data_IF_442678858366
#
_entry.id   IF_442678858366
#
_cell.length_a   1.000
_cell.length_b   1.000
_cell.length_c   1.000
_cell.angle_alpha   90.00
_cell.angle_beta   90.00
_cell.angle_gamma   90.00
#
_symmetry.space_group_name_H-M   'P 1'
#
loop_
_entity.id
_entity.type
_entity.pdbx_description
1 polymer ?
#
# COMPACT_ATOMS: atom_id res chain seq x y z
N UNK A 1 5.74 -11.40 -48.77
CA UNK A 1 6.90 -10.27 -48.39
C UNK A 1 6.36 -10.12 -47.16
N UNK A 2 7.60 -9.79 -45.81
CA UNK A 2 7.67 -9.35 -44.39
C UNK A 2 7.94 -7.91 -44.30
N UNK A 3 8.13 -7.38 -45.37
CA UNK A 3 8.48 -5.80 -45.53
C UNK A 3 7.15 -4.50 -45.49
N UNK A 4 6.39 -5.55 -45.44
CA UNK A 4 4.64 -5.06 -45.62
C UNK A 4 4.12 -5.43 -44.37
N UNK A 5 4.59 -5.91 -43.46
CA UNK A 5 3.65 -6.12 -42.16
C UNK A 5 3.91 -5.09 -41.15
N UNK A 6 2.66 -4.34 -40.96
CA UNK A 6 2.27 -3.49 -39.92
C UNK A 6 1.61 -4.00 -38.49
N UNK A 7 2.20 -3.76 -37.77
CA UNK A 7 1.80 -4.11 -36.32
C UNK A 7 1.29 -2.84 -35.17
N UNK A 8 0.31 -2.52 -34.83
CA UNK A 8 -0.10 -1.61 -33.59
C UNK A 8 -0.22 -1.85 -32.24
N UNK A 9 -0.10 -1.23 -31.69
CA UNK A 9 -0.34 -1.78 -30.29
C UNK A 9 -0.23 0.08 -29.34
N UNK A 10 -1.20 0.13 -28.60
CA UNK A 10 -1.08 1.27 -27.40
C UNK A 10 -1.75 1.15 -26.66
N UNK A 11 -1.59 2.02 -25.14
CA UNK A 11 -2.26 2.13 -23.65
C UNK A 11 -3.21 2.91 -24.13
N UNK A 12 -4.38 2.87 -23.89
CA UNK A 12 -5.61 3.58 -23.98
C UNK A 12 -5.08 5.02 -23.48
N UNK A 13 -5.74 6.53 -24.11
CA UNK A 13 -5.42 7.30 -23.87
C UNK A 13 -6.45 8.02 -23.96
N UNK A 14 -7.44 7.77 -24.44
CA UNK A 14 -8.92 8.61 -24.23
C UNK A 14 -9.29 9.88 -22.93
N UNK A 15 -9.06 10.89 -22.74
CA UNK A 15 -9.49 11.50 -21.87
C UNK A 15 -10.73 11.61 -21.84
N UNK A 16 -11.15 11.32 -20.37
CA UNK A 16 -12.75 11.02 -20.18
C UNK A 16 -12.86 11.80 -18.32
N UNK A 17 -14.10 12.04 -17.73
CA UNK A 17 -14.46 12.79 -16.65
C UNK A 17 -14.07 14.03 -16.74
N UNK A 18 -14.46 14.90 -15.61
CA UNK A 18 -14.08 16.23 -15.10
C UNK A 18 -12.60 16.12 -15.33
N UNK A 19 -11.73 15.43 -14.64
CA UNK A 19 -10.36 15.85 -14.37
C UNK A 19 -9.87 15.43 -15.89
N UNK A 20 -10.11 15.02 -17.16
CA UNK A 20 -9.81 14.65 -18.30
C UNK A 20 -8.62 13.83 -18.31
N UNK A 21 -8.39 12.93 -17.18
CA UNK A 21 -7.50 11.70 -17.38
C UNK A 21 -7.73 10.39 -18.10
N UNK A 22 -6.43 10.13 -18.83
CA UNK A 22 -6.76 8.37 -19.51
C UNK A 22 -6.14 7.97 -18.49
N UNK A 23 -6.81 6.04 -19.14
CA UNK A 23 -6.01 5.34 -18.54
C UNK A 23 -4.42 4.89 -18.64
N UNK A 24 -4.30 5.72 -19.31
CA UNK A 24 -2.58 6.21 -19.45
C UNK A 24 -2.11 7.12 -18.11
N UNK A 25 -2.80 7.65 -17.87
CA UNK A 25 -2.64 9.21 -16.43
C UNK A 25 -2.50 8.59 -15.91
N UNK A 26 -3.49 7.27 -15.54
CA UNK A 26 -4.10 6.62 -14.21
C UNK A 26 -2.89 5.33 -13.85
N UNK A 27 -2.09 5.32 -14.89
CA UNK A 27 -1.46 3.94 -15.12
C UNK A 27 0.40 4.77 -14.80
N UNK A 28 0.67 6.15 -15.22
CA UNK A 28 1.72 6.78 -14.77
C UNK A 28 1.45 7.08 -13.29
N UNK A 29 0.49 7.79 -12.68
CA UNK A 29 0.56 7.74 -11.40
C UNK A 29 0.77 6.35 -10.87
N UNK A 30 0.69 5.33 -11.12
CA UNK A 30 0.68 4.02 -10.31
C UNK A 30 2.09 3.94 -10.41
N UNK A 31 3.15 4.06 -11.71
CA UNK A 31 4.56 3.56 -12.18
C UNK A 31 5.40 4.80 -11.66
N UNK A 32 5.18 5.52 -12.03
CA UNK A 32 6.19 6.91 -11.94
C UNK A 32 5.98 8.56 -11.45
N UNK A 33 4.68 9.02 -11.46
CA UNK A 33 4.66 10.61 -10.98
C UNK A 33 2.90 10.37 -11.11
N UNK A 34 3.07 10.20 -9.63
CA UNK A 34 1.94 10.87 -8.71
C UNK A 34 2.47 12.29 -8.49
N UNK A 35 1.61 13.03 -8.77
CA UNK A 35 1.35 14.20 -8.27
C UNK A 35 1.63 14.73 -7.03
N UNK A 36 0.62 13.95 -6.33
CA UNK A 36 0.54 13.88 -4.91
C UNK A 36 1.54 13.31 -4.38
N UNK A 37 2.48 13.03 -4.52
CA UNK A 37 3.46 12.24 -3.74
C UNK A 37 4.80 12.58 -4.41
N UNK A 38 5.50 12.72 -5.42
CA UNK A 38 6.63 13.82 -6.24
C UNK A 38 6.81 14.89 -5.11
N UNK A 39 5.70 15.72 -5.13
CA UNK A 39 5.60 16.96 -3.71
C UNK A 39 6.22 17.07 -2.89
N UNK A 40 5.87 15.40 -2.18
CA UNK A 40 6.35 14.92 -0.31
C UNK A 40 7.90 14.90 -0.64
N UNK A 41 8.96 14.40 -1.97
CA UNK A 41 9.68 14.58 -2.22
C UNK A 41 9.98 12.44 -2.31
N UNK A 42 8.83 11.99 -2.68
CA UNK A 42 8.87 10.42 -3.10
C UNK A 42 9.17 10.38 -4.59
N UNK A 43 9.94 10.17 -4.94
CA UNK A 43 10.08 9.65 -6.25
C UNK A 43 9.53 8.09 -6.83
N UNK A 44 8.88 7.92 -7.87
CA UNK A 44 8.47 7.01 -8.79
C UNK A 44 6.55 7.47 -8.39
N UNK A 45 6.04 6.04 -9.00
CA UNK A 45 3.65 5.83 -8.73
C UNK A 45 4.28 5.38 -6.96
N UNK A 46 2.89 5.28 -6.85
CA UNK A 46 2.15 4.43 -5.87
C UNK A 46 2.47 3.23 -5.50
N UNK A 47 2.50 2.46 -6.31
CA UNK A 47 2.96 1.08 -6.21
C UNK A 47 4.13 0.83 -5.48
N UNK A 48 5.07 1.54 -6.17
CA UNK A 48 6.58 0.92 -5.34
C UNK A 48 6.42 1.50 -4.08
N UNK A 49 5.91 2.36 -3.31
CA UNK A 49 5.39 3.13 -2.23
C UNK A 49 5.32 1.61 -1.37
N UNK A 50 3.79 2.06 -2.05
CA UNK A 50 3.10 0.39 -1.13
C UNK A 50 3.53 -0.72 -1.14
N UNK A 51 4.44 -1.17 -1.84
CA UNK A 51 5.01 -2.62 -1.55
C UNK A 51 6.29 -2.74 -0.72
N UNK A 52 7.48 -0.92 -0.91
CA UNK A 52 8.30 -1.29 -0.20
C UNK A 52 7.91 -0.99 1.64
N UNK A 53 6.78 -0.10 1.56
CA UNK A 53 6.12 0.47 2.72
C UNK A 53 5.78 -1.00 3.43
N UNK A 54 4.85 -1.55 2.86
CA UNK A 54 4.05 -3.22 3.07
C UNK A 54 5.78 -3.64 3.65
N UNK A 55 6.60 -3.77 3.05
CA UNK A 55 7.90 -5.00 3.18
C UNK A 55 8.21 -4.18 4.36
N UNK A 56 8.13 -2.99 4.68
CA UNK A 56 9.22 -2.62 5.80
C UNK A 56 8.44 -2.81 7.25
N UNK A 57 7.11 -2.89 7.45
CA UNK A 57 6.29 -3.20 8.22
C UNK A 57 6.63 -4.55 8.76
N UNK A 58 6.71 -5.74 8.13
CA UNK A 58 7.10 -6.99 8.38
C UNK A 58 8.87 -7.47 8.80
N UNK A 59 9.84 -6.19 8.36
CA UNK A 59 11.28 -6.57 8.94
C UNK A 59 11.03 -5.73 10.32
N UNK A 60 10.16 -5.03 10.76
CA UNK A 60 10.34 -4.07 12.81
C UNK A 60 9.19 -5.27 13.00
N UNK A 61 8.17 -6.30 12.61
CA UNK A 61 7.15 -7.07 12.97
C UNK A 61 7.90 -7.91 13.28
N UNK A 62 8.66 -8.65 12.80
CA UNK A 62 9.60 -10.11 12.77
C UNK A 62 11.15 -9.65 14.19
N UNK A 63 11.68 -8.00 13.49
CA UNK A 63 12.13 -7.57 14.83
C UNK A 63 11.79 -7.44 15.97
N UNK A 64 10.43 -6.73 16.28
CA UNK A 64 10.07 -7.11 17.64
C UNK A 64 9.86 -8.21 18.30
N UNK A 65 9.14 -9.67 17.41
CA UNK A 65 9.10 -10.71 17.86
C UNK A 65 10.69 -11.36 18.46
N UNK A 66 11.43 -11.23 17.74
CA UNK A 66 13.44 -11.58 18.09
C UNK A 66 13.35 -10.64 19.39
N UNK A 67 12.67 -9.64 19.61
CA UNK A 67 13.24 -8.77 20.85
C UNK A 67 12.46 -9.24 21.79
N UNK A 68 11.17 -9.86 22.12
CA UNK A 68 10.48 -10.21 22.71
C UNK A 68 10.98 -11.40 23.97
N UNK A 69 11.17 -11.18 25.17
CA UNK A 69 11.78 -11.97 26.26
C UNK A 69 10.92 -11.46 27.65
N UNK A 70 10.65 -13.09 28.13
CA UNK A 70 9.75 -12.61 29.62
C UNK A 70 10.60 -12.41 30.81
N UNK A 71 11.63 -11.37 30.51
CA UNK A 71 12.48 -10.62 31.37
C UNK A 71 11.59 -8.84 31.15
N UNK A 72 11.61 -8.96 29.57
CA UNK A 72 11.19 -7.79 29.36
C UNK A 72 12.24 -6.64 29.17
N UNK A 73 13.81 -7.48 29.24
CA UNK A 73 14.75 -6.01 28.57
C UNK A 73 15.08 -5.35 27.37
N UNK A 74 14.07 -5.99 26.23
CA UNK A 74 14.33 -4.93 25.04
C UNK A 74 12.61 -4.57 25.12
N UNK A 75 11.50 -3.92 26.48
CA UNK A 75 10.68 -3.70 26.11
C UNK A 75 11.01 -2.63 25.31
N UNK A 76 11.90 -1.28 25.59
CA UNK A 76 12.28 0.25 24.59
C UNK A 76 12.29 -0.31 23.27
N UNK A 77 12.95 -1.21 22.87
CA UNK A 77 13.72 -1.73 21.56
C UNK A 77 12.15 -1.78 21.00
N UNK A 78 11.24 -2.58 21.46
CA UNK A 78 9.80 -3.38 20.79
C UNK A 78 8.76 -2.18 20.62
N UNK A 79 9.05 -1.01 21.39
CA UNK A 79 8.44 0.03 21.22
C UNK A 79 8.67 1.08 20.51
N UNK A 80 9.98 0.96 20.48
CA UNK A 80 10.64 2.11 18.70
C UNK A 80 10.04 1.38 17.44
N UNK A 81 9.75 0.16 17.47
CA UNK A 81 9.33 -0.92 16.37
C UNK A 81 8.00 -0.54 16.29
N UNK A 82 7.21 -1.15 17.06
CA UNK A 82 5.65 -0.78 17.41
C UNK A 82 5.29 0.45 16.55
N UNK A 83 5.48 1.49 17.73
CA UNK A 83 5.74 3.12 16.98
C UNK A 83 6.30 3.53 15.24
N UNK A 84 7.64 2.62 15.18
CA UNK A 84 7.23 2.98 13.46
C UNK A 84 7.06 2.16 12.75
N UNK A 85 6.33 0.91 13.06
CA UNK A 85 5.26 0.56 12.64
C UNK A 85 3.80 1.08 12.64
N UNK A 86 3.72 2.35 13.47
CA UNK A 86 2.37 2.90 12.91
C UNK A 86 2.79 4.31 12.56
N UNK A 87 3.99 4.82 12.73
CA UNK A 87 4.78 5.92 11.70
C UNK A 87 4.27 5.88 10.30
N UNK A 88 4.07 4.39 9.62
CA UNK A 88 3.95 3.84 7.81
C UNK A 88 2.58 3.82 8.05
N UNK A 89 1.88 3.19 9.35
CA UNK A 89 0.42 2.96 9.11
C UNK A 89 -0.28 3.92 8.98
N UNK A 90 -0.15 5.08 9.54
CA UNK A 90 -0.80 6.10 9.99
C UNK A 90 -0.16 7.62 9.08
N UNK A 91 1.00 7.28 8.39
CA UNK A 91 1.61 8.43 8.10
C UNK A 91 1.95 8.99 9.47
N UNK A 92 3.74 9.64 9.41
CA UNK A 92 4.17 10.55 10.69
C UNK A 92 3.51 11.82 10.86
N UNK A 93 2.71 12.38 9.89
CA UNK A 93 2.24 13.96 10.11
C UNK A 93 0.92 13.14 11.07
N UNK A 94 0.11 11.80 10.83
CA UNK A 94 -0.81 11.48 11.74
C UNK A 94 -0.43 10.58 12.94
N UNK A 95 0.28 9.94 13.40
CA UNK A 95 0.88 9.09 14.18
C UNK A 95 0.24 9.37 15.50
N UNK A 96 0.50 11.20 15.73
CA UNK A 96 0.07 11.56 17.22
C UNK A 96 -1.63 11.34 17.78
N UNK A 97 -2.35 10.83 16.71
CA UNK A 97 -3.53 10.52 17.01
C UNK A 97 -3.60 9.38 17.57
N UNK A 98 -3.35 8.12 17.25
CA UNK A 98 -2.84 6.96 18.27
C UNK A 98 -1.91 7.00 19.30
N UNK A 99 -1.38 7.90 19.49
CA UNK A 99 0.55 7.95 20.27
C UNK A 99 0.38 9.50 20.52
N UNK A 100 -0.01 9.85 21.22
CA UNK A 100 -0.30 11.17 21.73
C UNK A 100 1.25 12.07 22.50
N UNK A 101 1.87 12.83 21.86
CA UNK A 101 3.35 12.96 22.13
C UNK A 101 4.24 11.91 22.35
N UNK A 102 3.89 10.88 20.98
CA UNK A 102 5.05 10.14 20.76
C UNK A 102 6.21 10.69 19.86
N UNK A 103 7.37 9.86 19.92
CA UNK A 103 8.47 10.38 18.87
C UNK A 103 7.89 9.28 17.24
N UNK A 104 8.33 10.40 16.18
CA UNK A 104 8.73 9.59 15.14
C UNK A 104 10.05 8.72 14.62
N UNK A 105 9.84 6.97 14.51
CA UNK A 105 11.44 6.69 14.76
C UNK A 105 11.13 6.51 13.46
N UNK A 106 10.32 6.40 12.59
CA UNK A 106 10.25 5.88 11.03
C UNK A 106 11.16 7.02 9.76
N UNK A 107 11.72 6.82 8.98
CA UNK A 107 12.42 7.73 7.66
C UNK A 107 11.43 8.78 7.70
N UNK A 108 11.35 9.79 7.96
CA UNK A 108 10.20 11.19 8.15
C UNK A 108 10.02 11.66 6.60
N UNK A 109 10.43 10.84 6.04
CA UNK A 109 10.28 10.99 3.83
C UNK A 109 9.56 10.14 3.57
N UNK A 110 9.94 8.82 3.86
CA UNK A 110 9.28 7.58 3.42
C UNK A 110 7.76 7.42 3.94
N UNK A 111 7.54 7.64 5.38
CA UNK A 111 6.51 7.59 6.40
C UNK A 111 5.52 8.67 6.16
N UNK A 112 5.84 10.00 4.76
CA UNK A 112 5.10 11.05 4.84
C UNK A 112 3.53 10.67 4.45
N UNK A 113 3.57 9.13 3.63
CA UNK A 113 2.37 9.13 2.96
C UNK A 113 1.93 7.67 4.30
N UNK A 114 0.68 8.01 4.22
CA UNK A 114 -0.36 6.75 5.13
C UNK A 114 -0.17 5.78 4.43
N UNK A 115 -0.05 3.85 5.11
CA UNK A 115 -0.45 3.02 4.16
C UNK A 115 -2.09 2.93 4.29
N UNK A 116 -2.87 2.99 5.57
CA UNK A 116 -3.73 3.25 5.47
C UNK A 116 -4.32 4.96 6.03
N UNK A 117 -5.97 5.27 4.95
CA UNK A 117 -6.12 6.68 5.00
C UNK A 117 -6.42 7.18 6.66
N UNK A 118 -6.31 8.09 6.70
CA UNK A 118 -6.52 9.11 7.99
C UNK A 118 -8.02 9.85 7.81
N UNK A 119 -9.39 9.51 8.32
CA UNK A 119 -10.85 10.41 8.46
C UNK A 119 -10.00 11.72 8.47
N UNK A 120 -10.16 12.20 7.40
CA UNK A 120 -9.99 13.85 7.22
C UNK A 120 -10.43 14.70 7.92
N UNK A 121 -11.75 14.43 8.90
CA UNK A 121 -11.88 14.92 9.85
C UNK A 121 -11.08 15.24 11.12
N UNK A 122 -10.03 13.90 11.36
CA UNK A 122 -9.16 13.69 12.30
C UNK A 122 -8.10 14.74 11.80
N UNK A 123 -8.17 14.92 10.91
CA UNK A 123 -6.32 16.01 9.76
C UNK A 123 -6.80 17.18 10.36
N UNK A 124 -6.16 17.76 11.00
CA UNK A 124 -6.33 19.31 11.27
C UNK A 124 -5.95 19.81 9.98
N UNK A 125 -6.78 21.05 9.71
CA UNK A 125 -7.01 21.49 8.26
C UNK A 125 -6.30 22.11 7.52
N UNK A 126 -5.07 22.33 8.01
CA UNK A 126 -3.85 23.22 7.17
C UNK A 126 -2.57 21.81 6.49
N UNK A 127 -2.95 20.47 6.96
CA UNK A 127 -2.31 19.42 6.31
C UNK A 127 -2.92 18.51 5.37
N UNK A 128 -4.07 18.36 4.91
CA UNK A 128 -5.08 17.63 4.11
C UNK A 128 -4.22 17.99 2.42
N UNK A 129 -3.74 19.35 2.02
CA UNK A 129 -3.14 19.66 1.16
C UNK A 129 -1.74 19.05 0.82
N UNK A 130 -1.34 18.46 1.98
CA UNK A 130 -0.07 17.53 2.09
C UNK A 130 -0.31 16.31 2.36
N UNK A 131 -1.25 16.02 2.95
CA UNK A 131 -1.68 14.55 3.55
C UNK A 131 -2.56 13.52 2.69
N UNK A 132 -1.97 12.99 1.33
CA UNK A 132 -3.07 11.93 0.26
C UNK A 132 -3.64 11.20 0.94
N UNK A 133 -4.17 10.37 0.44
CA UNK A 133 -5.02 9.65 0.63
C UNK A 133 -4.10 8.32 0.97
N UNK A 134 -4.27 7.23 2.20
CA UNK A 134 -3.20 6.41 2.33
C UNK A 134 -3.29 5.63 1.02
N UNK A 135 -1.91 4.96 0.92
CA UNK A 135 -1.66 4.07 -0.65
C UNK A 135 -2.79 3.06 -0.62
N UNK A 136 -3.58 2.36 0.49
CA UNK A 136 -4.85 1.47 0.18
C UNK A 136 -6.20 2.09 -0.45
N UNK A 137 -6.16 3.39 0.08
CA UNK A 137 -6.70 3.87 -0.89
C UNK A 137 -6.68 4.66 -2.22
N UNK A 138 -5.72 5.08 -2.25
CA UNK A 138 -5.10 6.04 -3.72
C UNK A 138 -4.72 5.32 -4.69
N UNK A 139 -3.88 3.83 -4.52
CA UNK A 139 -4.07 2.95 -5.72
C UNK A 139 -5.25 2.45 -6.26
N UNK A 140 -6.16 2.27 -5.51
CA UNK A 140 -7.41 1.82 -6.02
C UNK A 140 -8.14 2.96 -6.49
N UNK A 141 -8.15 3.88 -6.21
CA UNK A 141 -8.56 5.33 -7.46
C UNK A 141 -8.18 5.58 -8.63
N UNK A 142 -6.63 5.11 -8.84
CA UNK A 142 -6.24 5.33 -10.00
C UNK A 142 -6.36 4.06 -10.90
N UNK A 143 -6.45 2.58 -10.29
CA UNK A 143 -7.10 1.48 -10.68
C UNK A 143 -8.93 1.49 -10.83
N UNK A 144 -9.13 2.38 -10.43
CA UNK A 144 -10.90 2.45 -10.77
C UNK A 144 -10.98 3.38 -12.03
N UNK A 145 -10.24 4.34 -12.10
CA UNK A 145 -10.04 5.17 -13.22
C UNK A 145 -9.64 4.75 -14.54
N UNK A 146 -8.70 3.50 -14.51
CA UNK A 146 -8.13 2.18 -15.76
C UNK A 146 -9.45 1.87 -16.27
N UNK A 147 -10.73 1.36 -14.55
CA UNK A 147 -11.22 0.83 -14.97
C UNK A 147 -12.76 1.34 -15.96
N UNK A 148 -12.53 2.87 -15.58
CA UNK A 148 -13.69 3.58 -16.42
C UNK A 148 -13.32 4.19 -17.44
N UNK A 149 -12.05 4.30 -17.99
CA UNK A 149 -11.86 4.40 -19.03
C UNK A 149 -12.55 4.44 -20.58
N UNK A 150 -12.52 4.90 -20.86
CA UNK A 150 -13.47 4.72 -22.25
C UNK A 150 -13.32 3.69 -23.48
N UNK A 151 -12.08 3.45 -23.47
CA UNK A 151 -11.00 3.46 -24.27
C UNK A 151 -10.43 1.66 -23.47
N UNK A 152 -10.83 1.36 -22.41
CA UNK A 152 -9.72 0.45 -21.67
C UNK A 152 -10.11 -0.84 -21.89
N UNK A 153 -9.54 -1.77 -22.29
CA UNK A 153 -9.57 -3.29 -23.36
C UNK A 153 -10.18 -4.25 -21.57
N UNK A 154 -11.17 -5.03 -22.35
CA UNK A 154 -11.57 -6.15 -21.03
C UNK A 154 -10.56 -6.73 -20.57
N UNK A 155 -9.72 -6.99 -20.53
CA UNK A 155 -8.51 -7.51 -19.81
C UNK A 155 -7.58 -6.14 -18.56
N UNK A 156 -7.61 -5.24 -19.09
CA UNK A 156 -6.79 -4.10 -18.10
C UNK A 156 -8.11 -3.79 -17.41
N UNK A 157 -9.20 -3.88 -17.01
CA UNK A 157 -10.70 -3.73 -16.89
C UNK A 157 -10.57 -5.27 -15.20
N UNK A 158 -10.12 -6.30 -15.96
CA UNK A 158 -10.26 -7.74 -15.28
C UNK A 158 -8.85 -7.12 -14.42
N UNK A 159 -8.09 -7.17 -14.71
CA UNK A 159 -6.56 -6.74 -13.97
C UNK A 159 -7.01 -5.72 -13.03
N UNK A 160 -6.87 -4.74 -13.26
CA UNK A 160 -7.78 -3.60 -12.40
C UNK A 160 -8.06 -3.89 -11.52
N UNK A 161 -9.65 -4.39 -12.09
CA UNK A 161 -10.35 -5.26 -10.83
C UNK A 161 -10.02 -6.12 -9.88
N UNK A 162 -9.24 -6.93 -10.18
CA UNK A 162 -7.93 -8.11 -9.63
C UNK A 162 -7.66 -7.28 -8.48
N UNK A 163 -6.69 -6.77 -8.62
CA UNK A 163 -5.89 -5.99 -8.11
C UNK A 163 -6.54 -5.07 -6.45
N UNK A 164 -7.64 -4.57 -6.86
CA UNK A 164 -8.48 -3.74 -6.31
C UNK A 164 -9.08 -4.43 -5.06
N UNK A 165 -9.12 -6.19 -5.55
CA UNK A 165 -9.79 -6.94 -4.24
C UNK A 165 -8.48 -7.90 -3.94
N UNK A 166 -6.81 -7.76 -4.16
CA UNK A 166 -6.36 -8.20 -3.22
C UNK A 166 -5.84 -6.59 -2.15
N UNK A 167 -6.14 -5.95 -2.76
CA UNK A 167 -5.67 -4.71 -1.76
C UNK A 167 -6.46 -3.96 -1.10
N UNK A 168 -7.80 -5.04 -1.32
CA UNK A 168 -9.11 -5.32 -0.05
C UNK A 168 -8.35 -6.01 1.11
N UNK A 169 -7.38 -7.35 1.03
CA UNK A 169 -7.22 -8.14 1.81
C UNK A 169 -6.47 -7.39 2.25
N UNK A 170 -5.15 -7.19 1.42
CA UNK A 170 -4.34 -5.91 2.68
C UNK A 170 -4.76 -4.96 3.39
N UNK A 171 -5.77 -4.45 3.22
CA UNK A 171 -6.18 -3.36 3.93
C UNK A 171 -6.85 -3.99 5.47
N UNK A 172 -7.79 -5.03 5.46
CA UNK A 172 -8.01 -5.78 6.72
C UNK A 172 -7.01 -5.95 7.35
N UNK A 173 -5.96 -6.94 6.94
CA UNK A 173 -4.77 -7.16 7.82
C UNK A 173 -4.19 -5.87 8.09
N UNK A 174 -4.07 -4.97 7.52
CA UNK A 174 -2.96 -3.84 8.01
C UNK A 174 -4.12 -3.09 8.87
N UNK A 175 -5.29 -3.00 8.66
CA UNK A 175 -6.42 -2.77 10.06
C UNK A 175 -6.19 -3.00 11.66
N UNK A 176 -5.90 -4.70 11.04
CA UNK A 176 -5.79 -5.63 12.48
C UNK A 176 -4.24 -5.15 13.40
N UNK A 177 -3.46 -5.28 12.35
CA UNK A 177 -1.79 -4.70 12.49
C UNK A 177 -1.79 -3.46 13.27
N UNK A 178 -2.62 -2.23 12.68
CA UNK A 178 -3.04 -1.28 13.62
C UNK A 178 -3.12 -1.45 14.51
N UNK A 179 -4.12 -2.05 14.86
CA UNK A 179 -4.63 -2.13 16.31
C UNK A 179 -3.80 -2.50 17.39
N UNK A 180 -3.02 -3.48 16.82
CA UNK A 180 -2.32 -4.60 17.51
C UNK A 180 -0.92 -3.27 18.32
N UNK A 181 -0.61 -3.04 16.80
CA UNK A 181 0.82 -2.04 17.02
C UNK A 181 0.58 -0.78 17.98
N UNK A 182 -0.45 -0.85 18.03
CA UNK A 182 -1.33 0.94 18.73
C UNK A 182 -1.49 0.15 20.21
N UNK A 183 -1.96 -0.95 20.27
CA UNK A 183 -2.04 -1.56 22.19
C UNK A 183 -1.07 -1.50 22.64
N UNK A 184 0.14 -2.53 21.67
CA UNK A 184 1.51 -2.47 22.20
C UNK A 184 2.50 -1.54 22.16
N UNK A 185 2.22 -0.55 21.56
CA UNK A 185 3.26 0.23 21.90
C UNK A 185 2.62 1.36 23.10
N UNK A 186 1.37 1.07 24.05
CA UNK A 186 1.10 1.57 25.28
C UNK A 186 1.49 0.72 26.20
N UNK A 187 1.44 -0.68 25.95
CA UNK A 187 1.93 -1.38 27.05
C UNK A 187 3.38 -0.78 27.93
N UNK A 188 3.33 -0.80 29.29
CA UNK A 188 4.44 -1.21 29.86
C UNK A 188 5.41 -2.04 30.04
N UNK A 189 6.27 -2.06 30.44
CA UNK A 189 7.66 -3.31 30.25
C UNK A 189 6.82 -4.05 31.37
N UNK A 190 6.50 -4.48 32.21
CA UNK A 190 5.81 -5.49 32.74
C UNK A 190 4.78 -6.11 31.90
N UNK A 191 4.21 -5.44 30.64
CA UNK A 191 3.26 -5.86 30.39
C UNK A 191 3.56 -6.10 28.86
N UNK A 192 4.63 -5.80 27.99
CA UNK A 192 5.27 -5.92 27.27
C UNK A 192 6.44 -7.28 27.25
N UNK A 193 6.10 -8.04 28.83
CA UNK A 193 7.23 -9.24 29.22
C UNK A 193 5.72 -10.21 29.46
N UNK A 194 4.71 -10.11 29.19
CA UNK A 194 3.78 -11.59 29.49
C UNK A 194 3.58 -12.01 28.01
N UNK A 195 3.00 -13.46 28.41
CA UNK A 195 2.70 -14.29 27.14
C UNK A 195 1.75 -13.26 25.95
N UNK A 196 0.57 -12.51 27.01
CA UNK A 196 -0.21 -11.82 26.13
C UNK A 196 0.27 -10.88 24.83
N UNK A 197 1.49 -10.44 25.52
CA UNK A 197 2.10 -9.52 24.72
C UNK A 197 2.73 -10.31 23.12
N UNK A 198 3.39 -11.55 23.81
CA UNK A 198 3.97 -12.27 22.94
C UNK A 198 2.88 -13.04 22.09
N UNK A 199 1.56 -13.11 22.18
CA UNK A 199 0.31 -13.59 21.34
C UNK A 199 0.04 -12.65 20.51
N UNK A 200 0.09 -11.09 20.98
CA UNK A 200 -0.26 -9.95 20.12
C UNK A 200 0.84 -9.71 18.94
N UNK A 201 2.22 -9.56 19.16
CA UNK A 201 3.14 -9.88 18.62
C UNK A 201 3.19 -10.64 17.36
N UNK A 202 2.87 -12.07 18.24
CA UNK A 202 2.46 -12.89 16.44
C UNK A 202 1.52 -12.88 15.66
N UNK A 203 0.27 -12.00 16.22
CA UNK A 203 -0.67 -11.70 15.46
C UNK A 203 -0.78 -10.46 14.92
N UNK A 204 -0.51 -9.36 15.57
CA UNK A 204 0.86 -8.50 14.31
C UNK A 204 1.89 -8.71 13.17
N UNK A 205 2.90 -9.88 13.71
CA UNK A 205 3.69 -10.40 12.50
C UNK A 205 2.67 -11.30 11.34
N UNK A 206 2.01 -12.02 12.00
CA UNK A 206 1.14 -12.47 10.90
C UNK A 206 0.43 -12.00 10.23
N UNK A 207 -0.31 -10.55 10.39
CA UNK A 207 -1.02 -9.52 9.72
C UNK A 207 -0.06 -9.16 8.63
N UNK A 208 0.64 -8.38 9.11
CA UNK A 208 1.91 -7.67 8.00
C UNK A 208 2.33 -8.75 7.20
N UNK A 209 2.77 -9.55 7.56
CA UNK A 209 3.41 -11.00 6.88
C UNK A 209 1.83 -11.52 5.74
N UNK A 210 0.96 -11.42 6.23
CA UNK A 210 -0.26 -11.51 4.88
C UNK A 210 -0.84 -10.61 4.11
N UNK A 211 -0.66 -8.87 4.70
CA UNK A 211 -0.70 -8.11 3.86
C UNK A 211 0.21 -7.98 2.58
N UNK A 212 1.53 -8.16 3.14
CA UNK A 212 2.60 -8.18 2.51
C UNK A 212 2.62 -9.15 1.29
N UNK A 213 2.92 -10.38 1.66
CA UNK A 213 2.76 -11.71 0.85
C UNK A 213 1.57 -12.43 0.79
N UNK A 214 0.56 -12.02 1.34
CA UNK A 214 -0.64 -13.17 1.27
C UNK A 214 -0.94 -14.21 2.49
N UNK A 215 -1.88 -15.11 2.35
CA UNK A 215 -2.03 -16.25 2.57
C UNK A 215 -2.72 -16.99 2.09
N UNK A 216 -2.38 -18.77 2.23
CA UNK A 216 -3.19 -19.65 1.97
C UNK A 216 -4.34 -19.97 3.04
N UNK A 217 -5.43 -20.20 2.20
CA UNK A 217 -6.93 -19.97 2.83
C UNK A 217 -6.67 -21.74 2.73
N UNK A 218 -7.00 -22.34 4.37
CA UNK A 218 -6.92 -23.32 4.33
C UNK A 218 -7.87 -24.34 4.21
N UNK A 219 -9.27 -23.23 3.67
CA UNK A 219 -10.77 -24.14 3.58
C UNK A 219 -10.58 -24.39 2.18
N UNK A 220 -9.98 -23.27 1.11
CA UNK A 220 -10.36 -23.27 -0.18
C UNK A 220 -9.02 -24.02 -0.81
N UNK A 221 -7.55 -23.96 -0.11
CA UNK A 221 -6.38 -24.43 -0.88
C UNK A 221 -5.96 -23.17 -1.57
N UNK A 222 -6.56 -22.06 -1.45
CA UNK A 222 -5.96 -21.01 -2.47
C UNK A 222 -5.38 -19.75 -1.76
N UNK A 223 -4.26 -19.21 -2.46
CA UNK A 223 -3.85 -18.03 -2.42
C UNK A 223 -4.77 -16.89 -2.16
N UNK A 224 -4.38 -16.68 -0.98
CA UNK A 224 -5.54 -15.01 -0.72
C UNK A 224 -4.08 -13.78 -0.98
N UNK A 225 -4.04 -13.30 -1.77
CA UNK A 225 -2.77 -12.35 -2.54
C UNK A 225 -2.61 -11.40 -1.42
N UNK A 226 -1.58 -10.97 -1.19
CA UNK A 226 -0.94 -9.24 -0.24
C UNK A 226 -0.72 -8.90 -1.48
N UNK A 227 0.11 -7.69 -1.06
CA UNK A 227 0.81 -6.26 -2.05
C UNK A 227 1.95 -6.89 -2.88
N UNK A 228 2.58 -7.65 -2.46
CA UNK A 228 3.72 -8.04 -3.20
C UNK A 228 2.62 -8.73 -4.86
N UNK A 229 1.55 -9.80 -4.69
CA UNK A 229 0.83 -10.00 -6.08
C UNK A 229 0.42 -8.76 -6.56
N UNK A 230 -0.16 -7.70 -5.79
CA UNK A 230 -0.46 -6.87 -5.84
C UNK A 230 0.59 -5.87 -7.02
N UNK A 231 1.31 -6.10 -6.89
CA UNK A 231 2.54 -5.16 -7.39
C UNK A 231 3.08 -5.48 -8.91
N UNK A 232 3.19 -6.97 -9.30
CA UNK A 232 3.42 -7.96 -9.89
C UNK A 232 2.38 -7.16 -10.55
N UNK A 233 0.91 -7.75 -10.67
CA UNK A 233 -0.13 -7.60 -11.07
C UNK A 233 -0.56 -5.96 -11.58
N UNK A 234 -0.16 -5.02 -10.92
CA UNK A 234 0.00 -3.43 -11.48
C UNK A 234 0.86 -3.61 -12.61
N UNK A 235 1.61 -4.44 -12.86
CA UNK A 235 3.11 -4.24 -14.02
C UNK A 235 2.17 -4.51 -15.39
N UNK A 236 1.51 -5.63 -15.07
CA UNK A 236 0.47 -6.17 -16.51
C UNK A 236 -0.37 -4.79 -16.96
N UNK A 237 -0.96 -4.12 -16.26
CA UNK A 237 -1.51 -2.98 -16.25
C UNK A 237 -0.72 -2.11 -18.02
N UNK A 238 0.15 -2.33 -18.09
CA UNK A 238 1.27 -1.50 -19.33
C UNK A 238 1.67 -2.54 -20.06
N UNK A 239 0.86 -3.59 -20.07
CA UNK A 239 0.89 -4.78 -21.42
C UNK A 239 0.39 -4.51 -22.69
N UNK A 240 1.21 -4.33 -23.52
CA UNK A 240 0.69 -4.04 -25.02
C UNK A 240 0.17 -5.31 -25.54
N UNK A 241 -0.94 -4.89 -26.03
CA UNK A 241 -1.89 -6.00 -27.08
C UNK A 241 -1.60 -5.83 -28.42
N UNK A 242 -0.74 -6.61 -29.03
CA UNK A 242 -0.14 -6.46 -30.44
C UNK A 242 -1.43 -6.71 -31.27
N UNK A 243 -1.74 -5.85 -32.54
CA UNK A 243 -2.25 -6.08 -33.74
C UNK A 243 -1.93 -5.57 -34.79
N UNK A 244 -2.40 -6.56 -35.59
CA UNK A 244 -2.25 -6.19 -37.23
C UNK A 244 -3.25 -4.85 -37.86
N UNK A 245 -4.06 -4.39 -36.67
CA UNK A 245 -5.38 -3.71 -36.88
C UNK A 245 -4.82 -2.35 -36.96
N UNK A 246 -4.26 -1.58 -37.79
CA UNK A 246 -4.10 -0.10 -37.46
C UNK A 246 -4.99 0.50 -37.21
N UNK A 247 -4.60 1.69 -36.70
CA UNK A 247 -5.75 2.57 -36.21
C UNK A 247 -6.02 3.08 -37.79
N UNK A 248 -6.65 4.48 -38.14
CA UNK A 248 -7.32 4.98 -39.17
C UNK A 248 -6.67 6.31 -39.34
N UNK A 249 -6.16 6.64 -37.77
CA UNK A 249 -5.40 7.99 -37.72
C UNK A 249 -4.05 7.31 -36.87
N UNK A 250 -2.76 7.92 -37.18
CA UNK A 250 -1.61 7.92 -36.65
C UNK A 250 -1.15 9.05 -35.96
#
# INVERSE_FOLDING_TARGET
DRGTWRYYAEIPQTPYGTTSLSALDHIRHLFYKETRVEVLGLPGGLDIWLFRDTEKLVEWAVSARDDYNPQGTNANQMRILFMSILDYLDGAPNVHLDVPNGPTYADKTSSKVALLSVDPAQQQGTELANNPPGYLDHVPLHLNGVIKAPDATPEMRKIAAHIIDELNNSSKWLKEARSYARQLVLMGNNQLAQPQALTMIDTLLSDVTYAYIGQLDPKTNTVVPGVLQAHYDVQQLASLTVTKDLPQTI
#
